data_IF_654109201601
#
_entry.id   IF_654109201601
#
_cell.length_a   1.000
_cell.length_b   1.000
_cell.length_c   1.000
_cell.angle_alpha   90.00
_cell.angle_beta   90.00
_cell.angle_gamma   90.00
#
_symmetry.space_group_name_H-M   'P 1'
#
loop_
_entity.id
_entity.type
_entity.pdbx_description
1 polymer ?
#
# COMPACT_ATOMS: atom_id res chain seq x y z
N UNK A 1 -11.34 8.23 -5.60
CA UNK A 1 -11.29 8.14 -4.42
C UNK A 1 -10.20 7.77 -3.39
N UNK A 2 -10.18 8.25 -2.47
CA UNK A 2 -9.20 8.05 -1.38
C UNK A 2 -9.11 6.57 -0.52
N UNK A 3 -8.23 5.75 -1.05
CA UNK A 3 -7.94 4.37 -0.29
C UNK A 3 -8.42 4.37 1.47
N UNK A 4 -7.99 5.67 1.83
CA UNK A 4 -8.07 5.43 3.29
C UNK A 4 -8.84 6.64 3.80
N UNK A 5 -9.54 6.91 4.99
CA UNK A 5 -10.26 7.93 5.25
C UNK A 5 -9.26 8.36 6.33
N UNK A 6 -10.37 9.89 6.74
CA UNK A 6 -10.10 10.56 7.99
C UNK A 6 -10.48 9.42 9.26
N UNK A 7 -11.47 8.86 9.39
CA UNK A 7 -11.71 8.05 9.69
C UNK A 7 -10.93 6.52 10.59
N UNK A 8 -10.55 6.11 8.97
CA UNK A 8 -9.44 5.27 9.44
C UNK A 8 -7.98 5.87 9.94
N UNK A 9 -7.96 7.39 10.02
CA UNK A 9 -6.24 7.51 10.30
C UNK A 9 -6.90 8.02 12.21
N UNK A 10 -8.02 8.60 12.49
CA UNK A 10 -8.69 8.68 13.41
C UNK A 10 -8.50 7.24 14.77
N UNK A 11 -9.21 6.08 13.72
CA UNK A 11 -9.50 4.92 14.38
C UNK A 11 -7.81 4.07 14.59
N UNK A 12 -6.70 4.72 13.54
CA UNK A 12 -5.45 4.38 13.61
C UNK A 12 -4.47 4.66 15.09
N UNK A 13 -4.92 5.85 15.00
CA UNK A 13 -3.67 6.65 15.55
C UNK A 13 -4.66 7.39 16.78
N UNK A 14 -5.55 7.60 16.96
CA UNK A 14 -6.61 8.46 17.73
C UNK A 14 -6.41 9.72 17.65
N UNK A 15 -7.41 10.47 17.80
CA UNK A 15 -8.06 11.83 17.65
C UNK A 15 -6.67 12.94 18.17
N UNK A 16 -6.19 12.39 19.82
CA UNK A 16 -5.14 13.56 19.75
C UNK A 16 -3.73 13.33 19.24
N UNK A 17 -3.30 12.19 18.65
CA UNK A 17 -2.15 12.29 17.31
C UNK A 17 -3.01 13.08 16.28
N UNK A 18 -3.83 12.85 15.77
CA UNK A 18 -4.48 13.72 14.82
C UNK A 18 -4.36 14.91 14.72
N UNK A 19 -4.88 15.07 15.74
CA UNK A 19 -4.89 16.90 15.95
C UNK A 19 -3.44 17.32 16.12
N UNK A 20 -2.28 16.60 16.72
CA UNK A 20 -1.18 16.93 17.35
C UNK A 20 -0.54 17.39 15.68
N UNK A 21 -0.78 16.38 14.50
CA UNK A 21 -0.15 16.42 13.21
C UNK A 21 -0.81 16.95 12.16
N UNK A 22 -2.40 17.59 12.65
CA UNK A 22 -3.06 17.86 11.35
C UNK A 22 -3.80 19.39 11.65
N UNK A 23 -3.39 19.82 13.16
CA UNK A 23 -3.64 21.27 13.18
C UNK A 23 -2.53 22.11 12.96
N UNK A 24 -2.14 22.41 11.83
CA UNK A 24 -0.63 23.40 11.25
C UNK A 24 -1.47 24.93 11.50
N UNK A 25 -2.28 25.38 11.38
CA UNK A 25 -2.74 26.50 11.86
C UNK A 25 -3.20 27.04 13.82
N UNK A 26 -3.02 25.95 14.33
CA UNK A 26 -3.10 25.46 16.22
C UNK A 26 -4.83 26.31 16.29
N UNK A 27 -5.38 26.16 15.47
CA UNK A 27 -7.38 26.50 16.24
C UNK A 27 -7.50 25.57 16.29
N UNK A 28 -6.79 24.20 17.11
CA UNK A 28 -7.99 23.44 17.56
C UNK A 28 -8.48 22.32 16.73
N UNK A 29 -8.46 22.78 15.82
CA UNK A 29 -9.02 21.51 15.15
C UNK A 29 -8.44 20.81 13.92
N UNK A 30 -8.65 19.80 13.61
CA UNK A 30 -7.94 19.19 12.32
C UNK A 30 -8.44 20.08 10.99
N UNK A 31 -7.14 20.24 10.71
CA UNK A 31 -7.37 20.57 9.04
C UNK A 31 -7.68 19.99 8.08
N UNK A 32 -8.51 20.05 7.43
CA UNK A 32 -9.81 19.32 6.27
C UNK A 32 -7.95 19.05 5.14
N UNK A 33 -7.38 19.98 4.59
CA UNK A 33 -7.05 20.38 3.36
C UNK A 33 -5.14 19.59 3.89
N UNK A 34 -5.01 19.44 5.42
CA UNK A 34 -3.91 18.83 5.40
C UNK A 34 -4.32 17.21 5.16
N UNK A 35 -4.79 17.04 5.57
CA UNK A 35 -5.61 15.22 5.79
C UNK A 35 -5.99 14.92 3.92
N UNK A 36 -6.41 16.01 3.39
CA UNK A 36 -6.47 15.44 2.16
C UNK A 36 -5.25 15.32 1.32
N UNK A 37 -4.19 16.66 1.69
CA UNK A 37 -2.94 16.06 0.70
C UNK A 37 -2.50 15.09 1.20
N UNK A 38 -2.19 14.44 2.39
CA UNK A 38 -1.66 13.00 3.20
C UNK A 38 -2.36 11.84 2.62
N UNK A 39 -3.82 11.71 2.23
CA UNK A 39 -4.55 10.70 1.74
C UNK A 39 -4.01 10.39 0.10
N UNK A 40 -4.15 11.82 -0.36
CA UNK A 40 -3.51 11.81 -1.90
C UNK A 40 -2.53 11.24 -2.46
N UNK A 41 -1.40 11.54 -1.22
CA UNK A 41 -0.24 11.23 -1.63
C UNK A 41 0.18 9.77 -1.47
N UNK A 42 -1.06 9.51 -0.25
CA UNK A 42 -1.00 7.86 -0.39
C UNK A 42 -1.55 7.17 -0.73
N UNK A 43 -2.78 8.00 -1.82
CA UNK A 43 -3.16 6.76 -2.95
C UNK A 43 -2.08 6.86 -3.77
N UNK A 44 -1.15 7.74 -4.50
CA UNK A 44 -0.13 8.01 -5.20
C UNK A 44 0.75 7.29 -5.30
N UNK A 45 1.25 6.77 -3.82
CA UNK A 45 1.58 5.94 -3.62
C UNK A 45 1.68 4.29 -3.55
N UNK A 46 0.68 4.26 -3.82
CA UNK A 46 -0.40 2.62 -3.45
C UNK A 46 -0.19 2.78 -5.10
N UNK A 47 -1.00 3.87 -5.67
CA UNK A 47 -1.04 3.44 -7.05
C UNK A 47 0.09 3.35 -7.81
N UNK A 48 1.09 3.70 -7.48
CA UNK A 48 2.83 3.45 -8.30
C UNK A 48 2.89 2.08 -7.91
N UNK A 49 2.68 1.59 -7.05
CA UNK A 49 3.37 0.20 -7.15
C UNK A 49 2.45 -0.76 -7.60
N UNK A 50 1.05 -0.84 -7.02
CA UNK A 50 -0.15 -1.70 -7.36
C UNK A 50 -0.25 -1.58 -9.19
N UNK A 51 -0.46 -0.81 -9.95
CA UNK A 51 -0.57 -0.64 -11.18
C UNK A 51 0.38 -1.48 -12.01
N UNK A 52 1.76 -1.69 -11.16
CA UNK A 52 2.13 -2.88 -12.09
C UNK A 52 2.47 -4.21 -12.01
N UNK A 53 1.25 -4.57 -11.38
CA UNK A 53 0.15 -5.77 -11.17
C UNK A 53 -1.38 -5.80 -11.48
N UNK A 54 -1.54 -4.89 -11.27
CA UNK A 54 -3.50 -4.47 -11.22
C UNK A 54 -3.63 -3.37 -12.20
N UNK A 55 -4.91 -3.58 -12.85
CA UNK A 55 -5.95 -2.51 -13.23
C UNK A 55 -6.48 -1.55 -12.53
N UNK A 56 -6.61 -0.31 -12.24
CA UNK A 56 -7.25 0.36 -11.23
C UNK A 56 -8.03 0.76 -12.23
N UNK A 57 -9.08 1.45 -11.89
CA UNK A 57 -9.15 1.46 -10.22
C UNK A 57 -10.19 0.37 -9.38
N UNK A 58 -9.53 0.15 -8.59
CA UNK A 58 -10.48 -0.92 -7.79
C UNK A 58 -11.60 -0.98 -8.30
N UNK A 59 -12.75 -1.88 -8.44
CA UNK A 59 -14.34 -1.49 -7.84
C UNK A 59 -14.41 -2.10 -6.33
N UNK A 60 -13.93 -2.42 -5.82
CA UNK A 60 -13.66 -2.58 -4.36
C UNK A 60 -12.45 -2.14 -3.81
N UNK A 61 -12.26 -1.44 -2.55
CA UNK A 61 -10.78 -1.42 -2.47
C UNK A 61 -10.19 -2.44 -1.37
N UNK A 62 -9.08 -3.10 -1.36
CA UNK A 62 -8.68 -4.38 -0.43
C UNK A 62 -8.71 -3.71 0.88
N UNK A 63 -8.85 -4.79 1.64
CA UNK A 63 -8.52 -4.18 3.24
C UNK A 63 -6.89 -4.04 3.24
N UNK A 64 -6.18 -4.52 2.90
CA UNK A 64 -4.92 -4.55 2.48
C UNK A 64 -4.48 -2.83 2.24
N UNK A 65 -4.90 -3.23 0.97
CA UNK A 65 -4.75 -1.95 0.02
C UNK A 65 -5.07 -0.58 1.17
N UNK A 66 -5.92 -0.26 1.99
CA UNK A 66 -6.62 0.66 2.97
C UNK A 66 -5.86 0.79 4.35
N UNK A 67 -5.07 -0.56 4.63
CA UNK A 67 -4.02 -0.69 5.68
C UNK A 67 -3.05 0.39 5.26
N UNK A 68 -2.92 -0.14 4.04
CA UNK A 68 -1.46 0.47 3.78
C UNK A 68 -1.30 1.64 3.54
N UNK A 69 -2.43 2.07 3.05
CA UNK A 69 -3.11 3.82 2.73
C UNK A 69 -2.83 4.36 3.47
N UNK A 70 -3.38 3.89 5.18
CA UNK A 70 -3.53 4.72 6.29
C UNK A 70 -1.70 4.75 7.05
N UNK A 71 -1.14 3.30 6.58
CA UNK A 71 0.41 3.82 7.76
C UNK A 71 1.14 4.70 6.68
N UNK A 72 0.64 5.31 5.10
CA UNK A 72 1.89 5.90 4.41
C UNK A 72 1.25 7.31 4.44
N UNK A 73 0.18 7.52 5.04
CA UNK A 73 -0.84 9.05 5.09
C UNK A 73 -0.27 9.55 6.56
N UNK A 74 -0.08 8.55 7.15
CA UNK A 74 -0.32 8.82 8.78
C UNK A 74 1.45 9.15 9.02
N UNK A 75 2.44 8.84 8.66
CA UNK A 75 3.72 8.68 8.15
C UNK A 75 4.12 10.40 7.62
N UNK A 76 3.54 10.59 6.30
CA UNK A 76 3.71 11.60 6.03
C UNK A 76 3.06 13.01 6.77
N UNK A 77 1.96 12.88 7.45
CA UNK A 77 1.41 13.80 8.28
C UNK A 77 2.72 14.21 9.64
N UNK A 78 3.43 13.48 9.71
CA UNK A 78 4.82 13.54 10.89
C UNK A 78 5.54 14.42 10.09
N UNK A 79 5.41 15.17 9.70
CA UNK A 79 6.49 16.19 8.57
C UNK A 79 7.77 16.44 9.52
N UNK A 80 7.45 16.71 10.88
CA UNK A 80 8.83 16.90 12.07
C UNK A 80 9.58 15.56 12.23
N UNK A 81 9.20 14.00 11.82
CA UNK A 81 9.63 13.53 12.14
C UNK A 81 8.50 12.60 13.05
N UNK A 82 8.62 11.40 13.02
CA UNK A 82 7.69 10.24 13.16
C UNK A 82 8.17 9.67 14.41
N UNK A 83 7.38 8.88 14.87
CA UNK A 83 7.36 8.20 15.99
C UNK A 83 8.40 7.10 15.56
N UNK A 84 8.97 6.04 16.35
CA UNK A 84 9.87 4.48 16.05
C UNK A 84 8.42 3.68 15.21
N UNK A 85 7.81 3.10 15.90
CA UNK A 85 6.70 2.87 15.31
C UNK A 85 5.71 3.22 14.05
N UNK A 86 5.30 4.35 13.90
CA UNK A 86 4.83 4.86 12.70
C UNK A 86 5.69 5.20 11.88
N UNK A 87 7.05 4.95 11.94
CA UNK A 87 8.06 4.64 10.77
C UNK A 87 8.52 3.58 10.70
N UNK A 88 7.83 2.30 11.37
CA UNK A 88 8.05 0.70 11.22
C UNK A 88 6.89 0.46 10.50
N UNK A 89 5.91 0.85 10.87
CA UNK A 89 4.81 0.91 10.02
C UNK A 89 4.33 1.37 8.35
N UNK A 90 5.36 2.24 8.28
CA UNK A 90 5.15 2.63 7.10
C UNK A 90 6.17 2.36 6.31
N UNK A 91 7.23 1.69 6.56
CA UNK A 91 8.01 0.79 5.95
C UNK A 91 7.95 -0.68 5.68
N UNK A 92 6.84 -1.25 6.35
CA UNK A 92 6.15 -2.40 6.10
C UNK A 92 5.41 -2.26 5.33
N UNK A 93 4.68 -1.49 4.94
CA UNK A 93 3.84 -0.69 3.87
C UNK A 93 4.19 -1.21 2.77
N UNK A 94 5.55 0.31 2.75
CA UNK A 94 6.11 -0.17 1.56
C UNK A 94 6.85 -1.10 1.07
N UNK A 95 7.70 -2.11 1.92
CA UNK A 95 7.38 -3.07 1.76
C UNK A 95 6.94 -4.36 1.02
N UNK A 96 5.72 -3.64 1.58
CA UNK A 96 4.61 -5.39 1.03
C UNK A 96 4.25 -4.62 -0.69
N UNK A 97 3.97 -2.92 -0.31
CA UNK A 97 3.97 -2.52 -1.93
C UNK A 97 4.78 -3.03 -2.86
N UNK A 98 6.06 -3.67 -2.38
CA UNK A 98 7.14 -3.36 -3.40
C UNK A 98 6.58 -5.27 -3.80
N UNK A 99 6.62 -5.82 -2.96
CA UNK A 99 6.18 -7.38 -3.10
C UNK A 99 4.87 -7.68 -4.45
N UNK A 100 3.85 -6.29 -3.88
CA UNK A 100 2.72 -6.43 -4.83
C UNK A 100 3.42 -6.41 -6.28
N UNK A 101 4.12 -5.20 -6.29
CA UNK A 101 4.81 -5.20 -7.76
C UNK A 101 5.27 -5.90 -8.39
N UNK A 102 6.16 -6.63 -7.40
CA UNK A 102 7.05 -7.80 -7.84
C UNK A 102 6.37 -8.98 -8.09
N UNK A 103 4.97 -9.15 -7.80
CA UNK A 103 4.12 -10.45 -7.88
C UNK A 103 4.17 -11.19 -6.72
N UNK A 104 4.87 -11.02 -6.02
CA UNK A 104 5.54 -12.32 -4.88
C UNK A 104 3.66 -12.11 -3.77
N UNK A 105 3.37 -11.06 -3.87
CA UNK A 105 2.14 -10.67 -2.88
C UNK A 105 1.13 -10.51 -4.01
N UNK A 106 -0.39 -11.34 -3.46
CA UNK A 106 -1.34 -10.87 -4.08
C UNK A 106 -2.05 -10.50 -3.59
N UNK A 107 -3.54 -9.58 -4.24
CA UNK A 107 -4.15 -8.96 -3.12
C UNK A 107 -5.34 -9.48 -3.19
N UNK A 108 -6.10 -9.70 -2.39
CA UNK A 108 -7.57 -10.49 -2.22
C UNK A 108 -8.61 -9.50 -2.98
N UNK A 109 -8.47 -9.80 -4.42
CA UNK A 109 -9.95 -8.89 -5.00
C UNK A 109 -10.66 -9.64 -5.50
N UNK A 110 -12.26 -8.79 -5.34
CA UNK A 110 -13.48 -9.76 -5.59
C UNK A 110 -13.49 -10.28 -7.21
N UNK A 111 -14.37 -11.21 -6.79
CA UNK A 111 -14.33 -11.57 -8.76
C UNK A 111 -15.05 -10.36 -9.49
N UNK A 112 -15.41 -9.48 -9.57
CA UNK A 112 -15.77 -8.19 -10.35
C UNK A 112 -14.00 -7.54 -10.28
N UNK A 113 -13.13 -7.31 -9.86
CA UNK A 113 -12.06 -6.88 -9.79
C UNK A 113 -11.22 -7.43 -10.82
N UNK A 114 -10.88 -6.22 -11.72
CA UNK A 114 -9.43 -6.98 -12.76
C UNK A 114 -8.39 -7.71 -12.21
N UNK A 115 -8.46 -8.31 -13.25
CA UNK A 115 -7.37 -9.83 -12.89
C UNK A 115 -5.82 -8.88 -12.74
N UNK A 116 -4.89 -9.68 -11.72
CA UNK A 116 -3.56 -9.21 -11.95
C UNK A 116 -3.19 -9.20 -13.37
N UNK A 117 -2.45 -8.27 -13.79
CA UNK A 117 -2.04 -7.60 -14.91
C UNK A 117 -0.34 -9.04 -14.96
N UNK A 118 -0.22 -9.33 -16.48
CA UNK A 118 1.28 -10.26 -16.37
C UNK A 118 2.30 -9.39 -16.50
N UNK A 119 3.43 -9.38 -15.80
CA UNK A 119 4.54 -7.50 -15.79
C UNK A 119 5.03 -8.51 -17.53
N UNK A 120 5.26 -7.32 -17.76
CA UNK A 120 6.03 -7.56 -19.01
C UNK A 120 8.00 -8.13 -18.89
N UNK A 121 7.95 -8.87 -19.35
CA UNK A 121 9.09 -9.84 -19.52
C UNK A 121 8.86 -10.72 -18.71
N UNK A 122 8.47 -10.82 -18.12
CA UNK A 122 8.08 -12.11 -17.06
C UNK A 122 7.14 -13.23 -17.12
N UNK A 123 6.88 -13.17 -18.55
CA UNK A 123 6.40 -14.18 -19.25
C UNK A 123 7.23 -15.64 -18.89
N UNK A 124 7.63 -15.23 -18.52
CA UNK A 124 7.43 -16.29 -18.04
C UNK A 124 7.92 -17.47 -17.31
N UNK A 125 7.68 -17.06 -17.20
CA UNK A 125 7.99 -17.85 -16.66
C UNK A 125 7.70 -18.31 -16.10
N UNK A 126 7.56 -18.93 -16.60
CA UNK A 126 7.74 -19.08 -15.64
C UNK A 126 7.98 -20.28 -15.97
N UNK A 127 8.25 -20.04 -15.93
CA UNK A 127 8.29 -20.85 -15.00
C UNK A 127 7.89 -21.65 -14.85
N UNK A 128 7.62 -21.41 -14.92
CA UNK A 128 7.82 -22.54 -14.84
C UNK A 128 8.03 -23.35 -14.56
N UNK A 129 7.88 -23.62 -14.36
CA UNK A 129 7.93 -24.08 -13.95
C UNK A 129 8.51 -24.80 -13.39
N UNK A 130 8.48 -24.22 -13.64
CA UNK A 130 8.88 -24.82 -13.21
C UNK A 130 9.03 -25.12 -12.68
N UNK A 131 9.21 -25.10 -12.27
CA UNK A 131 9.78 -25.38 -11.66
C UNK A 131 11.28 -25.85 -11.91
N UNK A 132 11.43 -25.88 -11.86
CA UNK A 132 11.71 -26.26 -11.79
C UNK A 132 12.94 -26.55 -11.26
N UNK A 133 12.37 -26.26 -10.49
CA UNK A 133 13.32 -26.56 -10.46
C UNK A 133 13.50 -27.35 -10.70
N UNK A 134 12.64 -27.08 -10.15
CA UNK A 134 12.79 -28.50 -10.00
C UNK A 134 13.23 -29.60 -10.15
N UNK A 135 12.74 -29.26 -10.32
CA UNK A 135 13.41 -30.78 -9.77
C UNK A 135 13.65 -31.05 -10.87
N UNK A 136 13.48 -30.65 -11.11
CA UNK A 136 13.79 -31.27 -12.07
C UNK A 136 14.94 -30.95 -12.42
N UNK A 137 14.87 -30.49 -11.96
CA UNK A 137 15.25 -30.03 -12.54
C UNK A 137 16.46 -29.91 -11.73
N UNK A 138 16.42 -29.85 -11.30
CA UNK A 138 16.95 -30.19 -11.33
C UNK A 138 17.38 -31.05 -11.42
N UNK A 139 16.57 -31.39 -11.97
CA UNK A 139 17.51 -32.02 -11.30
C UNK A 139 18.60 -32.58 -11.62
N UNK A 140 18.48 -32.39 -12.05
CA UNK A 140 19.28 -32.22 -12.55
C UNK A 140 20.16 -31.94 -12.26
N UNK A 141 20.23 -31.17 -11.88
CA UNK A 141 20.59 -30.72 -11.77
C UNK A 141 20.55 -31.02 -10.81
N UNK A 142 20.47 -30.94 -10.93
CA UNK A 142 19.82 -31.70 -10.14
C UNK A 142 20.20 -31.89 -9.94
#
# INVERSE_FOLDING_TARGET
MPYASLEDLLERAGEDEILQIADRDLDGSIDPDVIDAALVHADNTVNGYVSVQYKLPFTAVPDLVRTWAVSIARYFLHRDGAPEHVVRDWKEAISALKDVAAGRLKLPVGPDEPAPQPSSGSDVSIVGPGPVFSADKLKGWL
#
